data_IF_461102301421
#
_entry.id   IF_461102301421
#
_cell.length_a   1.000
_cell.length_b   1.000
_cell.length_c   1.000
_cell.angle_alpha   90.00
_cell.angle_beta   90.00
_cell.angle_gamma   90.00
#
_symmetry.space_group_name_H-M   'P 1'
#
loop_
_entity.id
_entity.type
_entity.pdbx_description
1 polymer ?
#
# COMPACT_ATOMS: atom_id res chain seq x y z
N UNK A 1 21.73 -37.59 52.72
CA UNK A 1 22.12 -37.50 51.12
C UNK A 1 21.06 -36.53 50.79
N UNK A 2 21.65 -34.97 50.56
CA UNK A 2 21.34 -33.91 50.28
C UNK A 2 20.78 -33.70 48.78
N UNK A 3 19.36 -33.60 48.35
CA UNK A 3 19.07 -33.80 46.80
C UNK A 3 18.78 -31.98 46.80
N UNK A 4 20.03 -31.57 46.12
CA UNK A 4 20.03 -30.24 45.46
C UNK A 4 19.17 -29.98 44.11
N UNK A 5 17.86 -29.86 44.46
CA UNK A 5 17.14 -29.47 42.80
C UNK A 5 17.65 -28.13 42.24
N UNK A 6 18.16 -28.78 41.20
CA UNK A 6 18.45 -27.64 39.79
C UNK A 6 17.50 -27.21 39.06
N UNK A 7 16.81 -25.32 40.07
CA UNK A 7 15.84 -24.95 38.92
C UNK A 7 16.41 -24.20 37.73
N UNK A 8 16.10 -25.24 36.79
CA UNK A 8 16.51 -24.63 35.30
C UNK A 8 15.82 -22.97 35.04
N UNK A 9 16.55 -22.10 35.33
CA UNK A 9 15.59 -20.73 34.84
C UNK A 9 15.24 -20.89 33.23
N UNK A 10 14.29 -21.21 32.69
CA UNK A 10 13.66 -20.73 31.21
C UNK A 10 13.84 -19.58 31.30
N UNK A 11 15.15 -19.30 29.83
CA UNK A 11 15.05 -17.76 29.67
C UNK A 11 14.14 -17.14 29.39
N UNK A 12 13.95 -16.29 29.54
CA UNK A 12 12.74 -15.01 29.49
C UNK A 12 13.24 -14.47 27.88
N UNK A 13 12.24 -15.20 27.62
CA UNK A 13 11.78 -14.31 25.64
C UNK A 13 11.72 -12.87 26.00
N UNK A 14 12.79 -12.18 25.38
CA UNK A 14 12.96 -10.96 25.01
C UNK A 14 11.80 -10.52 24.81
N UNK A 15 10.90 -9.65 24.94
CA UNK A 15 9.54 -8.97 23.93
C UNK A 15 10.70 -7.86 22.82
N UNK A 16 10.40 -8.74 21.95
CA UNK A 16 10.79 -7.49 20.30
C UNK A 16 9.71 -6.75 19.92
N UNK A 17 9.71 -5.71 19.96
CA UNK A 17 9.29 -4.65 19.27
C UNK A 17 9.25 -4.30 17.99
N UNK A 18 8.20 -4.41 16.43
CA UNK A 18 8.10 -4.23 15.67
C UNK A 18 7.17 -3.33 15.25
N UNK A 19 7.48 -2.56 14.08
CA UNK A 19 6.85 -1.57 13.42
C UNK A 19 6.63 -1.50 11.95
N UNK A 20 5.15 -1.39 12.19
CA UNK A 20 4.71 -1.40 10.60
C UNK A 20 4.83 -0.19 10.17
N UNK A 21 5.24 0.70 9.13
CA UNK A 21 5.16 1.71 8.11
C UNK A 21 3.62 1.67 7.10
N UNK A 22 2.65 2.44 7.66
CA UNK A 22 1.52 2.55 6.47
C UNK A 22 1.33 3.77 5.83
N UNK A 23 0.23 4.17 5.30
CA UNK A 23 0.19 5.38 5.07
C UNK A 23 -1.09 6.47 5.72
N UNK A 24 -1.82 7.28 4.82
CA UNK A 24 -2.74 8.28 5.45
C UNK A 24 -3.72 7.58 6.56
N UNK A 25 -4.16 7.77 7.16
CA UNK A 25 -5.31 6.81 8.24
C UNK A 25 -6.57 6.56 7.30
N UNK A 26 -6.98 7.67 6.63
CA UNK A 26 -7.93 7.57 5.33
C UNK A 26 -8.22 6.63 4.29
N UNK A 27 -6.80 6.03 4.12
CA UNK A 27 -6.26 5.30 3.28
C UNK A 27 -6.33 3.53 3.96
N UNK A 28 -6.41 2.71 2.90
CA UNK A 28 -6.14 1.34 3.70
C UNK A 28 -5.64 0.65 3.98
N UNK A 29 -3.88 1.34 3.86
CA UNK A 29 -2.82 0.93 4.49
C UNK A 29 -2.70 1.00 5.74
N UNK A 30 -3.28 1.95 6.85
CA UNK A 30 -3.50 2.41 8.03
C UNK A 30 -4.26 0.85 8.91
N UNK A 31 -5.57 0.47 8.33
CA UNK A 31 -5.80 -0.63 8.38
C UNK A 31 -5.66 -2.13 8.27
N UNK A 32 -4.49 -1.86 7.18
CA UNK A 32 -3.63 -3.21 6.60
C UNK A 32 -2.54 -3.49 8.11
N UNK A 33 -1.78 -2.54 8.15
CA UNK A 33 -1.15 -2.71 9.71
C UNK A 33 -1.71 -2.80 10.79
N UNK A 34 -2.92 -2.31 10.89
CA UNK A 34 -3.65 -2.22 12.39
C UNK A 34 -4.03 -3.98 12.07
N UNK A 35 -4.69 -4.27 11.18
CA UNK A 35 -5.33 -6.05 11.42
C UNK A 35 -3.90 -7.02 11.18
N UNK A 36 -2.92 -6.45 10.47
CA UNK A 36 -1.29 -7.17 10.99
C UNK A 36 -1.39 -7.13 12.36
N UNK A 37 -1.17 -6.27 13.01
CA UNK A 37 -0.22 -5.81 14.36
C UNK A 37 -1.69 -6.79 15.10
N UNK A 38 -2.69 -6.50 15.23
CA UNK A 38 -3.90 -6.66 15.80
C UNK A 38 -3.58 -8.82 15.98
N UNK A 39 -3.58 -8.88 14.69
CA UNK A 39 -3.32 -10.72 15.03
C UNK A 39 -1.83 -11.19 15.35
N UNK A 40 -0.79 -10.24 15.24
CA UNK A 40 0.80 -10.25 15.89
C UNK A 40 0.23 -10.33 17.23
N UNK A 41 -0.43 -9.39 17.57
CA UNK A 41 -0.44 -9.04 19.44
C UNK A 41 -1.20 -10.06 19.69
N UNK A 42 -2.29 -10.76 18.92
CA UNK A 42 -3.09 -11.59 19.88
C UNK A 42 -2.49 -12.87 20.56
N UNK A 43 -1.19 -13.47 19.76
CA UNK A 43 -0.13 -14.90 19.71
C UNK A 43 0.92 -14.20 20.52
N UNK A 44 1.02 -12.97 21.12
CA UNK A 44 2.00 -12.39 21.67
C UNK A 44 3.13 -12.95 22.74
N UNK A 45 1.90 -13.76 23.30
CA UNK A 45 2.85 -14.43 24.72
C UNK A 45 3.64 -15.89 23.80
N UNK A 46 3.64 -16.26 22.58
CA UNK A 46 4.04 -17.53 22.33
C UNK A 46 5.52 -17.09 21.26
N UNK A 47 5.51 -15.81 21.28
CA UNK A 47 6.73 -15.08 20.44
C UNK A 47 7.23 -14.32 20.62
N UNK A 48 6.98 -13.52 21.90
CA UNK A 48 7.53 -12.21 22.41
C UNK A 48 7.23 -10.79 21.49
N UNK A 49 6.82 -10.98 20.20
CA UNK A 49 6.87 -10.05 19.13
C UNK A 49 5.34 -9.10 19.56
N UNK A 50 5.93 -7.67 19.93
CA UNK A 50 4.95 -6.46 20.16
C UNK A 50 4.96 -5.87 18.63
N UNK A 51 3.61 -5.49 18.20
CA UNK A 51 3.97 -5.29 16.61
C UNK A 51 2.79 -3.91 16.83
N UNK A 52 3.38 -2.63 16.46
CA UNK A 52 2.42 -1.35 16.22
C UNK A 52 2.49 -0.65 15.00
N UNK A 53 1.88 -0.07 14.53
CA UNK A 53 1.78 0.59 13.36
C UNK A 53 1.79 2.50 13.22
N UNK A 54 2.34 2.84 12.24
CA UNK A 54 2.98 4.35 12.16
C UNK A 54 2.08 4.54 10.85
N UNK A 55 1.57 5.77 11.14
CA UNK A 55 0.90 6.66 9.47
C UNK A 55 2.28 7.50 9.21
N UNK A 56 2.48 6.85 8.13
CA UNK A 56 3.52 7.63 6.86
C UNK A 56 3.44 8.46 5.71
N UNK A 57 4.04 8.32 5.41
CA UNK A 57 3.87 9.37 4.06
C UNK A 57 3.56 8.68 2.85
N UNK A 58 3.53 7.11 3.17
CA UNK A 58 3.45 6.30 1.92
C UNK A 58 5.04 5.45 1.63
N UNK A 59 4.34 4.82 0.58
CA UNK A 59 4.92 3.31 -0.05
C UNK A 59 6.68 3.60 -0.34
N UNK A 60 7.13 5.17 -0.96
CA UNK A 60 8.55 5.65 -1.60
C UNK A 60 9.08 5.53 0.29
N UNK A 61 8.24 6.58 1.02
CA UNK A 61 8.34 6.76 2.43
C UNK A 61 8.90 5.39 3.18
N UNK A 62 7.58 4.86 3.34
CA UNK A 62 7.92 3.51 3.79
C UNK A 62 9.38 2.74 3.66
N UNK A 63 9.55 2.78 1.74
CA UNK A 63 10.61 1.78 2.09
C UNK A 63 12.05 2.46 2.37
N UNK A 64 12.05 3.52 1.81
CA UNK A 64 12.97 4.51 2.13
C UNK A 64 13.58 4.38 3.89
N UNK A 65 12.39 4.57 4.94
CA UNK A 65 12.32 4.26 6.44
C UNK A 65 13.31 2.83 6.41
N UNK A 66 12.99 1.69 6.33
CA UNK A 66 13.31 0.31 6.11
C UNK A 66 14.53 0.29 5.67
N UNK A 67 15.07 1.18 4.65
CA UNK A 67 16.23 1.07 4.41
C UNK A 67 17.28 1.72 5.28
N UNK A 68 16.83 2.61 6.10
CA UNK A 68 17.24 3.14 6.75
C UNK A 68 17.84 2.33 8.27
N UNK A 69 16.71 1.45 8.48
CA UNK A 69 16.48 0.69 9.80
C UNK A 69 15.53 1.22 10.49
N UNK A 70 14.86 1.97 10.34
CA UNK A 70 14.08 3.24 11.25
C UNK A 70 12.63 2.34 11.20
N UNK A 71 11.87 1.85 10.22
CA UNK A 71 11.04 0.87 10.13
C UNK A 71 11.25 -0.48 10.13
N UNK A 72 10.74 -1.71 10.67
CA UNK A 72 11.29 -3.43 10.55
C UNK A 72 10.01 -3.42 8.89
N UNK A 73 8.95 -3.24 9.19
CA UNK A 73 7.89 -3.60 7.76
C UNK A 73 7.51 -2.42 7.30
N UNK A 74 6.96 -2.49 5.86
CA UNK A 74 5.89 -1.19 5.49
C UNK A 74 5.03 -2.02 4.56
N UNK A 75 4.44 -1.16 4.41
CA UNK A 75 2.99 -1.12 3.18
C UNK A 75 3.19 -0.76 2.13
N UNK A 76 3.87 -1.23 0.63
CA UNK A 76 4.52 -0.62 -0.35
C UNK A 76 3.79 -1.08 -1.61
N UNK A 77 3.28 -0.27 -2.86
CA UNK A 77 2.90 -0.56 -3.94
C UNK A 77 3.75 -1.81 -4.89
N UNK A 78 3.49 -1.76 -5.11
CA UNK A 78 4.37 -3.20 -6.04
C UNK A 78 5.21 -2.41 -7.54
N UNK A 79 4.97 -1.72 -7.77
CA UNK A 79 5.47 -1.09 -9.08
C UNK A 79 6.75 0.01 -8.28
N UNK A 80 6.91 0.89 -6.97
CA UNK A 80 7.65 1.14 -5.70
C UNK A 80 8.49 -0.07 -5.05
N UNK A 81 8.04 -1.56 -4.84
CA UNK A 81 8.84 -2.66 -4.56
C UNK A 81 9.69 -2.67 -5.92
N UNK A 82 9.05 -2.78 -6.92
CA UNK A 82 10.00 -3.14 -8.19
C UNK A 82 11.10 -2.23 -8.35
N UNK A 83 10.77 -0.90 -8.25
CA UNK A 83 11.65 0.38 -8.40
C UNK A 83 12.70 0.29 -7.38
N UNK A 84 12.56 0.29 -6.48
CA UNK A 84 13.30 0.11 -5.06
C UNK A 84 14.41 -0.93 -4.99
N UNK A 85 13.58 -2.63 -5.53
CA UNK A 85 14.74 -3.48 -5.46
C UNK A 85 15.68 -3.31 -6.98
N UNK A 86 15.26 -2.47 -7.80
CA UNK A 86 15.90 -2.69 -8.87
C UNK A 86 16.58 -1.52 -8.78
N UNK A 87 16.64 -0.32 -8.39
CA UNK A 87 17.24 0.89 -8.43
C UNK A 87 16.80 1.95 -9.47
N UNK A 88 15.77 1.62 -9.71
CA UNK A 88 14.99 2.68 -10.94
C UNK A 88 14.10 3.43 -10.56
N UNK A 89 13.79 4.31 -11.46
CA UNK A 89 12.21 5.46 -11.01
C UNK A 89 13.15 6.41 -10.04
N UNK A 90 11.87 6.64 -8.99
CA UNK A 90 12.80 7.88 -7.82
C UNK A 90 13.86 6.73 -7.06
N UNK A 91 14.47 6.22 -7.24
CA UNK A 91 15.23 5.21 -6.28
C UNK A 91 16.81 4.93 -7.26
N UNK A 92 16.54 5.77 -8.16
CA UNK A 92 17.65 5.65 -9.53
C UNK A 92 19.28 6.36 -8.72
N UNK A 93 18.92 7.45 -7.84
CA UNK A 93 20.34 8.01 -7.21
C UNK A 93 20.70 7.63 -5.91
N UNK A 94 19.37 6.49 -5.14
CA UNK A 94 19.95 6.00 -4.33
C UNK A 94 20.60 4.78 -4.40
N UNK A 95 20.36 4.21 -5.52
CA UNK A 95 20.81 2.85 -6.51
C UNK A 95 20.02 2.11 -5.91
N UNK A 96 20.17 0.39 -5.91
CA UNK A 96 19.07 -0.57 -5.76
C UNK A 96 19.23 -1.31 -4.24
N UNK A 97 18.29 -1.20 -4.04
CA UNK A 97 17.79 -2.20 -2.40
C UNK A 97 17.48 -3.36 -2.35
N UNK A 98 18.69 -3.94 -2.53
CA UNK A 98 19.08 -5.54 -2.30
C UNK A 98 18.39 -6.23 -0.97
N UNK A 99 18.61 -5.49 -0.52
CA UNK A 99 18.15 -6.12 0.87
C UNK A 99 16.02 -5.84 1.21
N UNK A 100 15.98 -5.31 0.19
CA UNK A 100 14.26 -5.26 0.14
C UNK A 100 13.90 -6.74 -0.26
N UNK A 101 12.71 -7.29 0.59
CA UNK A 101 12.23 -8.51 0.71
C UNK A 101 10.58 -7.70 0.55
N UNK A 102 10.16 -8.91 -0.37
CA UNK A 102 8.49 -9.06 0.11
C UNK A 102 8.24 -10.38 1.25
N UNK A 103 7.03 -9.69 1.55
CA UNK A 103 6.74 -10.78 2.96
C UNK A 103 5.15 -11.66 2.03
N UNK A 104 4.04 -10.41 1.36
CA UNK A 104 2.99 -10.86 0.82
C UNK A 104 2.28 -10.20 0.59
N UNK A 105 1.77 -10.22 -0.85
CA UNK A 105 0.53 -9.60 -1.31
C UNK A 105 -0.84 -9.07 -0.28
N UNK A 106 -1.43 -7.96 -0.57
CA UNK A 106 -2.67 -7.79 0.37
C UNK A 106 -3.67 -7.09 -0.99
N UNK A 107 -3.96 -6.14 -0.94
CA UNK A 107 -5.58 -5.68 -2.05
C UNK A 107 -5.04 -4.65 -2.95
N UNK A 108 -5.68 -5.04 -4.22
CA UNK A 108 -5.59 -4.24 -5.49
C UNK A 108 -5.81 -2.68 -5.30
N UNK A 109 -5.27 -2.28 -5.91
CA UNK A 109 -4.86 -0.26 -5.43
C UNK A 109 -5.42 0.21 -6.70
N UNK A 110 -6.43 0.69 -7.29
CA UNK A 110 -6.78 1.24 -8.74
C UNK A 110 -6.61 2.79 -8.31
N UNK A 111 -5.95 3.11 -9.49
CA UNK A 111 -5.40 4.38 -9.45
C UNK A 111 -6.54 5.34 -9.73
N UNK A 112 -6.78 6.05 -8.92
CA UNK A 112 -8.09 6.73 -8.51
C UNK A 112 -8.24 8.15 -8.83
N UNK A 113 -8.85 8.97 -10.03
CA UNK A 113 -8.90 10.26 -9.64
C UNK A 113 -10.10 10.51 -9.35
N UNK A 114 -10.49 11.83 -8.85
CA UNK A 114 -11.47 11.88 -7.84
C UNK A 114 -11.80 13.65 -8.16
N UNK A 115 -12.96 13.82 -9.06
CA UNK A 115 -12.84 15.69 -9.39
C UNK A 115 -14.31 15.94 -8.85
N UNK A 116 -14.22 17.15 -8.40
CA UNK A 116 -16.03 18.20 -8.21
C UNK A 116 -16.26 17.78 -9.33
N UNK A 117 -17.64 18.00 -9.03
CA UNK A 117 -18.74 17.15 -10.42
C UNK A 117 -18.64 18.80 -11.08
N UNK A 118 -18.76 20.18 -10.72
CA UNK A 118 -18.78 21.07 -11.21
C UNK A 118 -17.13 21.30 -12.21
N UNK A 119 -16.45 20.58 -12.25
CA UNK A 119 -15.44 20.92 -12.61
C UNK A 119 -15.08 20.90 -14.12
N UNK A 120 -15.98 20.14 -14.47
CA UNK A 120 -16.26 19.84 -15.68
C UNK A 120 -15.12 18.86 -16.14
N UNK A 121 -14.47 18.06 -15.70
CA UNK A 121 -13.73 16.53 -15.92
C UNK A 121 -14.20 15.78 -15.74
N UNK A 122 -14.33 14.86 -17.27
CA UNK A 122 -14.82 14.04 -17.17
C UNK A 122 -13.68 12.64 -18.04
N UNK A 123 -12.45 13.20 -18.17
CA UNK A 123 -11.77 12.44 -18.60
C UNK A 123 -10.46 12.52 -17.88
N UNK A 124 -9.19 11.71 -18.23
CA UNK A 124 -7.84 12.84 -17.27
C UNK A 124 -7.35 13.52 -18.15
N UNK A 125 -7.57 13.91 -19.40
CA UNK A 125 -6.98 14.72 -20.48
C UNK A 125 -7.91 16.09 -20.09
N UNK A 126 -8.71 16.13 -19.23
CA UNK A 126 -9.15 17.02 -18.61
C UNK A 126 -9.02 18.15 -17.49
N UNK A 127 -7.89 17.11 -16.83
CA UNK A 127 -7.36 17.53 -15.62
C UNK A 127 -5.85 18.55 -16.04
N UNK A 128 -5.95 18.98 -17.48
CA UNK A 128 -4.69 20.26 -18.02
C UNK A 128 -5.67 21.63 -17.60
N UNK A 129 -5.18 22.15 -17.58
CA UNK A 129 -5.06 23.23 -16.31
C UNK A 129 -6.14 23.67 -15.16
N UNK A 130 -6.19 22.34 -14.59
CA UNK A 130 -6.95 22.20 -13.14
C UNK A 130 -6.07 22.78 -12.06
N UNK A 131 -6.93 22.74 -10.56
CA UNK A 131 -5.54 22.73 -9.42
C UNK A 131 -6.17 21.05 -9.03
N UNK A 132 -4.84 20.81 -8.98
CA UNK A 132 -4.55 19.20 -8.59
C UNK A 132 -3.77 18.70 -7.57
N UNK A 133 -4.40 18.11 -7.05
CA UNK A 133 -3.58 17.68 -5.88
C UNK A 133 -2.66 16.54 -6.12
N UNK A 134 -1.65 16.22 -6.65
CA UNK A 134 -0.96 15.38 -7.11
C UNK A 134 -0.18 14.20 -6.19
N UNK A 135 -0.27 14.51 -4.45
CA UNK A 135 -0.41 13.75 -3.49
C UNK A 135 1.22 14.59 -3.28
N UNK A 136 1.03 14.06 -1.72
CA UNK A 136 2.56 14.47 -0.75
C UNK A 136 3.78 13.60 -1.62
N UNK A 137 5.33 14.53 -1.46
CA UNK A 137 6.55 14.21 -1.78
C UNK A 137 6.55 12.76 -0.78
N UNK A 138 7.22 11.80 -0.97
CA UNK A 138 7.52 9.88 -0.73
C UNK A 138 6.17 9.47 -0.63
N UNK A 139 4.89 9.63 -0.99
CA UNK A 139 4.10 9.09 -1.44
C UNK A 139 3.75 7.70 -2.81
N UNK A 140 3.27 6.62 -2.46
CA UNK A 140 3.26 5.64 -3.61
C UNK A 140 2.57 6.82 -4.78
N UNK A 141 1.01 7.28 -4.73
CA UNK A 141 0.47 7.95 -5.37
C UNK A 141 1.12 9.22 -6.61
N UNK A 142 2.12 10.20 -6.01
CA UNK A 142 2.15 10.99 -6.35
C UNK A 142 3.83 10.53 -7.26
N UNK A 143 4.25 9.58 -7.04
CA UNK A 143 5.18 8.82 -8.11
C UNK A 143 4.68 8.02 -9.21
N UNK A 144 3.17 7.72 -9.11
CA UNK A 144 2.48 6.84 -10.06
C UNK A 144 1.89 7.65 -10.99
N UNK A 145 1.44 8.97 -10.64
CA UNK A 145 0.67 9.80 -11.57
C UNK A 145 2.07 10.42 -12.16
N UNK A 146 3.06 11.02 -11.66
CA UNK A 146 4.19 11.38 -12.30
C UNK A 146 4.69 10.61 -13.69
N UNK A 147 4.56 9.20 -13.33
CA UNK A 147 4.88 8.12 -14.41
C UNK A 147 3.70 8.19 -15.43
N UNK A 148 2.65 8.20 -15.10
CA UNK A 148 1.52 8.23 -16.09
C UNK A 148 1.55 9.66 -16.74
N UNK A 149 2.12 11.20 -16.28
CA UNK A 149 2.19 12.33 -16.80
C UNK A 149 3.56 11.76 -17.79
N UNK A 150 4.84 11.72 -17.01
CA UNK A 150 6.05 11.24 -18.26
C UNK A 150 5.31 10.49 -19.49
N UNK A 151 4.61 9.50 -19.56
CA UNK A 151 4.28 8.70 -20.42
C UNK A 151 3.12 9.24 -21.44
N UNK A 152 2.84 10.50 -20.85
CA UNK A 152 1.41 11.33 -21.48
C UNK A 152 2.32 12.97 -22.48
N UNK A 153 3.42 12.64 -21.69
CA UNK A 153 4.07 13.79 -22.44
C UNK A 153 3.62 15.50 -21.53
N UNK A 154 3.37 15.01 -19.78
CA UNK A 154 3.04 16.31 -19.60
C UNK A 154 3.84 16.49 -18.15
N UNK A 155 3.84 17.57 -17.98
CA UNK A 155 4.83 18.23 -16.68
C UNK A 155 3.76 18.69 -15.37
N UNK A 156 4.37 19.33 -14.63
CA UNK A 156 3.15 19.93 -13.59
C UNK A 156 2.99 21.10 -14.01
N UNK A 157 3.73 21.94 -14.76
CA UNK A 157 2.99 22.96 -15.11
C UNK A 157 1.88 22.87 -16.06
N UNK A 158 1.63 21.96 -16.92
CA UNK A 158 0.17 21.35 -17.39
C UNK A 158 -1.39 21.83 -16.26
N UNK A 159 -0.80 21.65 -15.28
CA UNK A 159 -2.00 21.97 -14.15
C UNK A 159 -1.98 24.07 -14.04
N UNK A 160 -3.03 24.10 -13.46
CA UNK A 160 -2.88 25.41 -13.04
C UNK A 160 -2.58 26.21 -12.10
N UNK A 161 -2.45 24.44 -10.96
CA UNK A 161 -1.51 24.79 -9.70
C UNK A 161 -1.92 23.58 -9.12
N UNK A 162 -0.99 23.30 -8.70
CA UNK A 162 -0.01 21.56 -7.95
C UNK A 162 -0.12 21.74 -6.63
N UNK A 163 -1.42 20.64 -5.48
CA UNK A 163 -0.93 21.01 -4.20
C UNK A 163 -0.46 19.35 -3.76
N UNK A 164 0.24 19.39 -2.87
CA UNK A 164 1.56 18.49 -2.19
C UNK A 164 0.96 17.39 -0.90
N UNK A 165 -0.97 18.01 -1.00
CA UNK A 165 -1.32 17.65 0.10
C UNK A 165 -1.26 16.29 0.82
N UNK A 166 -1.33 15.74 1.78
CA UNK A 166 -1.69 14.27 1.89
C UNK A 166 -2.70 13.80 2.01
N UNK A 167 -3.01 12.20 2.08
CA UNK A 167 -4.12 11.90 1.66
C UNK A 167 -5.49 11.98 2.71
N UNK A 168 -5.10 11.86 4.18
CA UNK A 168 -5.39 12.54 4.94
C UNK A 168 -6.57 14.00 4.51
N UNK A 169 -5.84 15.00 3.89
CA UNK A 169 -6.08 16.15 4.03
C UNK A 169 -6.70 16.44 2.45
N UNK A 170 -6.51 15.87 1.44
CA UNK A 170 -6.89 16.01 -0.15
C UNK A 170 -8.43 16.14 0.03
N UNK A 171 -9.45 15.37 1.03
CA UNK A 171 -11.07 15.12 0.19
C UNK A 171 -11.77 16.35 0.93
N UNK A 172 -11.07 17.00 2.12
CA UNK A 172 -11.71 18.04 2.66
C UNK A 172 -10.67 19.72 1.42
N UNK A 173 -9.82 19.07 0.82
CA UNK A 173 -9.57 20.31 0.18
C UNK A 173 -9.98 20.55 -1.25
N UNK A 174 -10.59 19.42 -1.76
CA UNK A 174 -11.39 18.99 -2.54
C UNK A 174 -13.14 19.69 -2.40
N UNK A 175 -13.65 19.29 -1.41
CA UNK A 175 -14.74 20.22 -1.42
C UNK A 175 -14.52 21.09 -0.75
N UNK A 176 -13.80 22.17 -0.07
CA UNK A 176 -13.50 23.32 0.34
C UNK A 176 -13.18 24.23 -0.94
N UNK A 177 -13.53 23.61 -2.22
CA UNK A 177 -13.00 24.65 -3.20
C UNK A 177 -11.62 24.96 -3.94
N UNK A 178 -10.71 24.24 -3.03
CA UNK A 178 -9.09 24.44 -2.95
C UNK A 178 -8.68 23.82 -3.99
N UNK A 179 -8.96 23.02 -4.27
CA UNK A 179 -8.50 22.01 -5.96
C UNK A 179 -9.59 21.42 -6.25
N UNK A 180 -9.07 21.13 -7.81
CA UNK A 180 -10.53 20.82 -9.00
C UNK A 180 -10.63 19.30 -8.68
N UNK A 181 -9.27 18.65 -8.59
CA UNK A 181 -9.21 17.16 -8.37
C UNK A 181 -7.89 16.54 -7.55
N UNK A 182 -8.30 15.51 -7.55
CA UNK A 182 -7.37 15.03 -6.40
C UNK A 182 -7.18 13.34 -7.02
N UNK A 183 -6.08 13.00 -6.93
CA UNK A 183 -5.41 11.47 -7.15
C UNK A 183 -4.87 10.44 -5.85
N UNK A 184 -5.76 9.38 -5.86
CA UNK A 184 -5.34 8.80 -4.74
C UNK A 184 -5.18 7.14 -5.32
N UNK A 185 -3.79 6.49 -5.57
CA UNK A 185 -3.56 4.81 -5.31
C UNK A 185 -4.26 4.15 -4.08
N UNK A 186 -5.21 3.18 -4.23
CA UNK A 186 -5.50 3.00 -2.99
C UNK A 186 -6.32 1.81 -3.16
N UNK A 187 -6.85 1.21 -2.14
CA UNK A 187 -7.59 -0.01 -2.12
C UNK A 187 -9.23 0.72 -1.83
N UNK A 188 -9.98 -0.07 -2.22
CA UNK A 188 -11.23 0.20 -2.40
C UNK A 188 -12.34 -0.98 -1.36
N UNK A 189 -13.03 -0.37 -0.37
CA UNK A 189 -13.37 0.88 -0.69
C UNK A 189 -12.09 1.70 0.42
N UNK A 190 -12.36 3.25 0.14
CA UNK A 190 -11.46 4.27 0.67
C UNK A 190 -12.06 5.46 1.16
N UNK A 191 -11.67 5.41 2.53
CA UNK A 191 -12.23 6.50 3.57
C UNK A 191 -11.93 7.78 3.15
N UNK A 192 -11.10 8.33 2.05
CA UNK A 192 -10.83 9.23 1.64
C UNK A 192 -11.53 9.75 0.23
N UNK A 193 -11.97 8.31 -0.72
CA UNK A 193 -12.33 8.50 -1.48
C UNK A 193 -14.04 8.75 -1.19
N UNK A 194 -14.49 7.68 0.27
CA UNK A 194 -16.26 8.31 0.67
C UNK A 194 -16.64 9.50 1.21
N UNK A 195 -15.04 10.08 2.32
CA UNK A 195 -15.30 11.56 2.31
C UNK A 195 -15.50 12.27 1.27
N UNK A 196 -14.98 12.42 0.00
CA UNK A 196 -15.22 13.07 -0.77
C UNK A 196 -16.46 13.02 -1.84
N UNK A 197 -16.93 12.20 -1.95
CA UNK A 197 -17.72 12.04 -2.47
C UNK A 197 -19.27 11.98 -1.77
N UNK A 198 -19.13 11.80 -0.17
CA UNK A 198 -20.10 11.83 0.63
C UNK A 198 -20.40 13.90 0.75
N UNK A 199 -18.68 14.56 1.25
CA UNK A 199 -19.36 15.88 1.72
C UNK A 199 -19.34 16.62 0.47
N UNK A 200 -19.08 16.55 -0.28
CA UNK A 200 -19.25 17.73 -1.76
C UNK A 200 -19.65 16.41 -2.84
N UNK A 201 -20.48 16.66 -4.06
CA UNK A 201 -20.83 16.42 -5.42
C UNK A 201 -19.59 16.28 -6.38
N UNK A 202 -19.06 14.67 -6.60
CA UNK A 202 -17.77 15.05 -6.84
C UNK A 202 -18.00 13.42 -7.24
N UNK A 203 -16.91 13.22 -8.89
CA UNK A 203 -16.99 12.11 -9.83
C UNK A 203 -15.71 11.03 -9.99
N UNK A 204 -15.68 9.92 -9.75
CA UNK A 204 -14.46 9.55 -9.85
C UNK A 204 -14.40 9.16 -11.99
N UNK A 205 -12.93 9.73 -12.34
CA UNK A 205 -12.73 9.85 -13.43
C UNK A 205 -12.44 8.79 -13.73
N UNK A 206 -12.37 8.20 -14.95
CA UNK A 206 -11.94 7.03 -15.68
C UNK A 206 -10.82 7.58 -16.19
N UNK A 207 -9.73 6.68 -16.27
CA UNK A 207 -8.33 6.46 -16.73
C UNK A 207 -7.84 5.67 -16.90
N UNK A 208 -8.58 5.38 -18.57
CA UNK A 208 -8.57 3.85 -19.40
C UNK A 208 -8.34 4.78 -20.90
N UNK A 209 -7.00 5.35 -21.05
CA UNK A 209 -6.19 5.84 -21.98
C UNK A 209 -4.71 5.52 -22.36
N UNK A 210 -4.29 5.53 -23.36
CA UNK A 210 -3.88 5.24 -24.42
C UNK A 210 -2.38 4.85 -23.61
N UNK A 211 -1.75 5.73 -23.08
CA UNK A 211 -0.80 6.17 -21.76
C UNK A 211 -0.97 5.48 -20.80
N UNK A 212 -2.12 4.71 -19.87
CA UNK A 212 -2.08 4.03 -18.96
C UNK A 212 -2.48 2.52 -19.73
N UNK A 213 -3.01 2.12 -21.06
CA UNK A 213 -2.58 0.86 -21.45
C UNK A 213 -1.19 0.28 -21.79
N UNK A 214 -0.79 1.50 -22.71
CA UNK A 214 0.76 1.18 -22.57
C UNK A 214 1.61 1.15 -20.97
N UNK A 215 1.60 1.70 -19.98
CA UNK A 215 2.18 1.63 -18.57
C UNK A 215 1.66 -0.18 -18.20
N UNK A 216 1.18 -0.63 -18.19
CA UNK A 216 -0.09 -2.12 -18.25
C UNK A 216 0.76 -2.99 -19.01
N UNK A 217 0.66 -2.39 -20.22
CA UNK A 217 1.58 -3.50 -20.89
C UNK A 217 2.76 -3.72 -20.93
N UNK A 218 3.59 -2.36 -20.56
CA UNK A 218 5.16 -2.49 -20.91
C UNK A 218 5.75 -3.15 -19.49
N UNK A 219 4.96 -3.51 -18.16
CA UNK A 219 5.52 -3.58 -16.67
C UNK A 219 4.35 -4.49 -15.97
N UNK A 220 4.79 -5.70 -15.46
CA UNK A 220 4.14 -6.59 -15.50
C UNK A 220 3.55 -5.78 -13.33
N UNK A 221 4.12 -4.92 -12.95
CA UNK A 221 3.61 -4.37 -11.87
C UNK A 221 2.37 -3.76 -12.08
N UNK A 222 2.04 -3.19 -13.03
CA UNK A 222 0.48 -2.91 -13.42
C UNK A 222 -0.67 -3.75 -13.99
N UNK A 223 -1.49 -3.19 -13.98
CA UNK A 223 -2.69 -4.41 -14.50
C UNK A 223 -3.79 -2.80 -15.00
N UNK A 224 -4.71 -3.29 -15.56
CA UNK A 224 -5.92 -3.05 -15.84
C UNK A 224 -7.24 -3.21 -14.33
N UNK A 225 -7.88 -2.20 -13.76
CA UNK A 225 -8.41 -2.23 -12.53
C UNK A 225 -9.44 -1.47 -13.02
N UNK A 226 -10.88 -2.27 -12.22
CA UNK A 226 -12.76 -1.18 -11.93
C UNK A 226 -12.87 -1.01 -11.19
N UNK A 227 -13.02 0.36 -10.84
CA UNK A 227 -13.74 0.22 -9.72
C UNK A 227 -15.32 0.06 -9.44
N UNK A 228 -15.74 -0.50 -8.78
CA UNK A 228 -17.16 -0.49 -9.24
C UNK A 228 -18.40 0.49 -9.15
N UNK A 229 -19.22 0.86 -9.88
CA UNK A 229 -20.28 1.49 -9.45
C UNK A 229 -21.53 1.21 -8.10
N UNK A 230 -21.55 2.12 -7.40
CA UNK A 230 -22.62 2.11 -6.41
C UNK A 230 -21.83 2.13 -5.18
N UNK A 231 -20.10 1.99 -5.44
CA UNK A 231 -19.63 2.09 -3.92
C UNK A 231 -19.75 3.42 -3.43
N UNK A 232 -19.75 4.13 -4.15
CA UNK A 232 -19.67 5.64 -3.88
C UNK A 232 -20.34 6.58 -4.47
N UNK A 233 -20.82 7.53 -3.31
CA UNK A 233 -22.54 8.35 -3.90
C UNK A 233 -22.55 8.75 -5.20
N UNK A 234 -23.01 9.04 -6.08
CA UNK A 234 -23.56 9.79 -7.44
C UNK A 234 -21.92 9.12 -8.43
N UNK A 235 -21.21 7.90 -8.02
CA UNK A 235 -21.14 7.22 -9.36
C UNK A 235 -21.59 5.66 -9.05
N UNK A 236 -22.19 5.90 -10.04
CA UNK A 236 -23.34 4.56 -9.89
C UNK A 236 -22.81 3.61 -11.11
N UNK A 237 -22.01 3.83 -11.90
CA UNK A 237 -21.34 3.15 -13.18
C UNK A 237 -19.93 2.50 -12.59
N UNK A 238 -19.47 1.57 -13.29
CA UNK A 238 -17.98 1.20 -13.12
C UNK A 238 -17.28 2.24 -13.86
N UNK A 239 -15.84 2.16 -13.44
CA UNK A 239 -15.00 3.16 -13.70
C UNK A 239 -13.82 2.35 -14.09
N UNK A 240 -13.00 2.91 -15.40
CA UNK A 240 -12.09 1.53 -16.12
C UNK A 240 -11.17 2.98 -15.15
N UNK A 241 -9.96 1.93 -15.27
CA UNK A 241 -8.71 2.71 -14.85
C UNK A 241 -7.66 1.28 -15.00
N UNK A 242 -6.19 1.73 -14.46
CA UNK A 242 -5.01 1.34 -14.27
C UNK A 242 -4.98 0.86 -12.39
N UNK A 243 -3.74 0.37 -12.38
CA UNK A 243 -3.70 0.18 -10.70
C UNK A 243 -2.21 -0.79 -10.33
N UNK A 244 -2.31 -1.11 -9.67
CA UNK A 244 -0.79 -1.88 -8.81
C UNK A 244 -1.63 -2.89 -7.40
N UNK A 245 -0.61 -2.96 -7.14
CA UNK A 245 -1.32 -4.15 -5.85
C UNK A 245 -0.70 -3.55 -4.86
N UNK A 246 -0.70 -3.73 -3.69
CA UNK A 246 -0.52 -3.11 -2.13
C UNK A 246 0.24 -4.61 -2.06
N UNK A 247 1.67 -4.25 -1.23
CA UNK A 247 2.41 -5.40 -0.72
C UNK A 247 3.03 -4.73 0.28
N UNK A 248 3.09 -5.99 0.89
CA UNK A 248 4.10 -6.08 2.62
C UNK A 248 4.97 -6.54 2.58
N UNK A 249 6.35 -5.72 2.78
CA UNK A 249 7.70 -5.25 2.38
C UNK A 249 8.38 -5.52 3.76
N UNK A 250 9.46 -6.04 3.98
CA UNK A 250 10.57 -5.78 5.14
C UNK A 250 11.84 -5.86 4.27
N UNK A 251 12.85 -5.78 5.34
CA UNK A 251 14.66 -5.71 4.82
C UNK A 251 15.23 -7.38 5.32
N UNK A 252 15.66 -7.76 4.65
CA UNK A 252 16.88 -8.91 5.02
C UNK A 252 17.27 -8.93 6.20
N UNK A 253 17.50 -7.78 6.57
CA UNK A 253 18.51 -7.18 8.16
C UNK A 253 17.15 -7.87 9.22
N UNK A 254 15.79 -8.02 8.98
CA UNK A 254 15.04 -8.20 9.99
C UNK A 254 14.96 -9.75 10.27
N UNK A 255 14.89 -10.65 12.08
CA UNK A 255 15.15 -11.74 12.19
C UNK A 255 14.40 -12.71 11.21
N UNK A 256 15.28 -13.67 10.70
CA UNK A 256 13.50 -14.60 10.25
C UNK A 256 12.46 -15.10 11.30
N UNK A 257 12.95 -15.52 12.45
CA UNK A 257 11.65 -15.58 13.28
C UNK A 257 10.51 -14.67 13.47
N UNK A 258 11.15 -13.41 13.51
CA UNK A 258 9.94 -12.00 13.63
C UNK A 258 8.55 -12.66 12.11
N UNK A 259 9.65 -12.50 11.04
CA UNK A 259 8.77 -12.52 9.91
C UNK A 259 7.94 -13.48 9.93
N UNK A 260 8.47 -15.11 10.34
CA UNK A 260 7.92 -16.19 10.11
C UNK A 260 6.69 -15.95 11.15
N UNK A 261 6.85 -15.69 12.03
CA UNK A 261 5.67 -15.29 13.53
C UNK A 261 4.63 -14.02 12.55
N UNK A 262 4.85 -12.97 12.21
CA UNK A 262 4.20 -11.93 11.42
C UNK A 262 3.32 -12.46 10.44
N UNK A 263 4.17 -13.48 9.63
CA UNK A 263 3.30 -14.19 8.41
C UNK A 263 2.25 -15.32 9.10
N UNK A 264 2.58 -16.05 9.82
CA UNK A 264 2.18 -17.07 10.43
C UNK A 264 0.70 -16.57 11.06
N UNK A 265 0.57 -15.49 11.65
CA UNK A 265 -0.34 -14.85 12.54
C UNK A 265 -1.48 -14.21 11.65
N UNK A 266 -0.94 -13.88 9.93
CA UNK A 266 -1.83 -13.49 9.53
C UNK A 266 -2.63 -15.03 8.90
N UNK A 267 -1.89 -15.74 8.21
CA UNK A 267 -2.46 -16.71 7.06
C UNK A 267 -3.11 -17.88 8.47
N UNK A 268 -2.57 -18.00 9.30
CA UNK A 268 -3.18 -19.27 10.18
C UNK A 268 -4.65 -18.23 10.80
N UNK A 269 -4.85 -16.75 10.96
CA UNK A 269 -6.02 -16.41 11.37
C UNK A 269 -6.46 -15.59 9.65
N UNK A 270 -6.35 -16.20 8.73
CA UNK A 270 -6.44 -15.38 7.31
C UNK A 270 -8.32 -15.05 7.44
N UNK A 271 -9.58 -15.53 7.97
CA UNK A 271 -10.58 -15.70 7.73
C UNK A 271 -11.19 -14.25 8.48
N UNK A 272 -10.25 -14.18 10.29
CA UNK A 272 -10.45 -13.49 10.66
C UNK A 272 -9.53 -11.70 9.64
N UNK A 273 -8.50 -12.03 9.39
CA UNK A 273 -7.93 -11.17 8.50
C UNK A 273 -9.05 -10.43 7.57
N UNK A 274 -9.50 -11.54 6.30
CA UNK A 274 -10.54 -10.91 5.39
C UNK A 274 -11.73 -10.23 5.97
N UNK A 275 -11.81 -10.76 7.47
CA UNK A 275 -12.98 -9.72 8.14
C UNK A 275 -12.98 -8.26 8.94
N UNK A 276 -11.60 -8.13 8.59
CA UNK A 276 -11.22 -7.25 9.54
C UNK A 276 -10.95 -4.98 8.55
N UNK A 277 -11.20 -5.66 7.16
CA UNK A 277 -11.49 -4.78 6.42
C UNK A 277 -11.99 -4.92 4.48
N UNK A 278 -13.17 -4.44 4.23
CA UNK A 278 -13.89 -4.79 3.11
C UNK A 278 -12.97 -5.09 1.87
N UNK A 279 -11.85 -4.40 1.73
CA UNK A 279 -10.56 -4.58 0.59
C UNK A 279 -10.17 -5.47 0.91
N UNK A 280 -9.97 -6.81 1.83
CA UNK A 280 -9.37 -7.86 2.58
C UNK A 280 -10.50 -8.77 1.67
N UNK A 281 -11.85 -8.58 1.70
CA UNK A 281 -12.81 -9.58 1.04
C UNK A 281 -12.70 -11.11 0.22
N UNK A 282 -11.76 -10.56 -0.94
CA UNK A 282 -11.55 -11.15 -1.68
C UNK A 282 -10.46 -11.76 -2.09
N UNK A 283 -9.26 -11.89 -1.03
CA UNK A 283 -8.16 -12.13 -0.84
C UNK A 283 -8.03 -13.65 -1.10
N UNK A 284 -7.25 -14.33 -1.41
CA UNK A 284 -6.70 -15.35 -1.33
C UNK A 284 -5.56 -15.91 -1.13
N UNK A 285 -4.74 -16.68 -0.53
CA UNK A 285 -3.59 -16.98 0.01
C UNK A 285 -2.66 -17.75 -0.88
N UNK A 286 -2.90 -17.94 -2.24
CA UNK A 286 -2.30 -18.11 -3.00
C UNK A 286 -1.86 -17.13 -4.06
N UNK A 287 -3.00 -15.95 -4.17
CA UNK A 287 -2.24 -14.97 -5.10
C UNK A 287 -1.48 -13.95 -3.85
N UNK A 288 -1.92 -14.16 -2.49
CA UNK A 288 -1.15 -13.17 -1.62
C UNK A 288 0.78 -13.58 -1.74
N UNK A 289 0.42 -14.70 -2.15
CA UNK A 289 2.47 -15.14 -2.03
C UNK A 289 2.90 -15.04 -3.63
N UNK A 290 2.00 -14.72 -4.28
CA UNK A 290 2.47 -14.60 -5.71
C UNK A 290 2.54 -13.27 -6.42
N UNK A 291 1.33 -12.34 -6.20
CA UNK A 291 1.08 -11.42 -6.67
C UNK A 291 2.07 -10.23 -6.84
N UNK A 292 2.47 -9.49 -7.79
CA UNK A 292 3.07 -8.49 -7.29
C UNK A 292 3.94 -7.98 -6.29
N UNK A 293 4.89 -9.11 -5.64
CA UNK A 293 5.94 -9.71 -5.12
C UNK A 293 7.31 -9.66 -6.25
N UNK A 294 8.16 -8.70 -6.09
CA UNK A 294 8.94 -8.31 -7.18
C UNK A 294 10.40 -8.11 -6.70
N UNK A 295 10.44 -8.14 -5.03
CA UNK A 295 12.05 -8.48 -4.59
C UNK A 295 11.37 -10.03 -4.00
N UNK A 296 12.61 -10.44 -3.68
CA UNK A 296 13.07 -11.96 -3.20
C UNK A 296 11.82 -12.31 -1.97
N UNK A 297 11.32 -13.24 -1.74
CA UNK A 297 10.41 -13.05 -0.18
C UNK A 297 11.59 -13.44 0.56
N UNK A 298 10.80 -13.18 1.92
CA UNK A 298 11.87 -13.12 3.22
C UNK A 298 12.09 -14.56 3.50
N UNK A 299 13.03 -14.79 3.98
CA UNK A 299 13.14 -16.00 4.31
C UNK A 299 12.14 -16.59 5.17
N UNK A 300 12.15 -15.81 6.42
CA UNK A 300 10.61 -16.16 7.44
C UNK A 300 9.21 -16.32 6.62
N UNK A 301 9.44 -15.45 5.82
CA UNK A 301 7.60 -15.80 5.30
C UNK A 301 7.92 -16.78 4.41
N UNK A 302 9.04 -17.07 3.38
CA UNK A 302 9.19 -18.14 2.38
C UNK A 302 9.23 -20.04 3.36
N UNK A 303 10.03 -19.54 4.72
CA UNK A 303 9.90 -21.24 5.50
C UNK A 303 8.18 -21.55 6.14
N UNK A 304 7.20 -20.26 6.29
CA UNK A 304 6.25 -20.41 6.48
C UNK A 304 5.68 -21.22 5.59
N UNK A 305 5.52 -20.26 4.34
CA UNK A 305 4.67 -20.68 2.78
C UNK A 305 5.20 -22.34 2.83
N UNK A 306 6.33 -22.58 2.72
CA UNK A 306 7.23 -24.11 2.34
C UNK A 306 6.57 -25.61 3.78
N UNK A 307 6.00 -24.54 4.54
CA UNK A 307 5.38 -25.50 5.91
C UNK A 307 4.01 -25.88 5.51
N UNK A 308 3.51 -24.90 5.24
CA UNK A 308 2.02 -25.22 4.96
C UNK A 308 1.63 -25.44 2.71
N UNK A 309 2.67 -25.56 2.49
CA UNK A 309 2.55 -25.88 1.20
C UNK A 309 2.09 -24.87 -0.29
N UNK A 310 2.10 -23.60 0.38
CA UNK A 310 1.67 -22.53 -0.22
C UNK A 310 3.22 -21.82 -1.71
N UNK A 311 3.96 -22.69 -1.65
CA UNK A 311 5.33 -22.53 -2.19
C UNK A 311 5.73 -23.93 -2.20
N UNK A 312 6.88 -23.75 -3.24
CA UNK A 312 8.02 -25.33 -3.70
C UNK A 312 9.09 -25.17 -2.50
#
# INVERSE_FOLDING_TARGET
MSFAAALTALPAQANQFVTIGTGGVTGVYYPTGGAICRLVNKTKKEHGIRCSVESTGGSIYNINTIRAGELDMGIAQSDWQFHAYNGSSKFKDQGAYKDLRAVFSVHPEPFTVVARADAGVKTFDDLKGKRMNVGNPGSGQRGTIEVLMDEMGWTMDDFKQVSELKAAEQSKALCDNKIDAMVYTVGHPSGSIQEATTACDSVIVEVNNAASNKLVEANDYYRTATIPGGMYRGNDNDVQTFGVGATFVSSAEVPEDVIYNVTKAVFENFDDFRRLHPAFANLKKEEMVADGLSAPLHPGAAKYYKEVGLIK
#
